data_IF_430929487292
#
_entry.id   IF_430929487292
#
_cell.length_a   1.000
_cell.length_b   1.000
_cell.length_c   1.000
_cell.angle_alpha   90.00
_cell.angle_beta   90.00
_cell.angle_gamma   90.00
#
_symmetry.space_group_name_H-M   'P 1'
#
loop_
_entity.id
_entity.type
_entity.pdbx_description
1 polymer ?
#
# COMPACT_ATOMS: atom_id res chain seq x y z
N UNK A 1 0.53 17.90 -1.73
CA UNK A 1 0.54 16.12 -1.69
C UNK A 1 0.04 15.50 -0.98
N UNK A 2 -0.93 15.97 0.17
CA UNK A 2 -1.38 14.95 0.62
C UNK A 2 -2.87 14.61 0.57
N UNK A 3 -3.41 15.17 -0.27
CA UNK A 3 -5.15 15.47 -0.99
C UNK A 3 -5.02 14.17 -1.46
N UNK A 4 -4.65 13.89 -2.98
CA UNK A 4 -4.56 12.09 -2.68
C UNK A 4 -4.68 10.83 -1.91
N UNK A 5 -3.45 10.88 -0.81
CA UNK A 5 -3.48 9.94 -0.08
C UNK A 5 -4.61 9.88 0.74
N UNK A 6 -5.23 11.22 1.31
CA UNK A 6 -6.55 11.75 2.32
C UNK A 6 -7.58 10.90 1.11
N UNK A 7 -7.73 10.99 0.40
CA UNK A 7 -8.70 10.53 -0.52
C UNK A 7 -8.79 8.69 -0.65
N UNK A 8 -7.25 8.29 -0.56
CA UNK A 8 -7.79 6.81 -1.13
C UNK A 8 -7.93 6.72 0.57
N UNK A 9 -7.14 6.77 1.68
CA UNK A 9 -7.50 6.55 3.01
C UNK A 9 -9.11 6.55 3.26
N UNK A 10 -10.35 7.70 2.92
CA UNK A 10 -11.45 7.81 2.78
C UNK A 10 -12.18 6.30 1.82
N UNK A 11 -11.80 6.59 1.22
CA UNK A 11 -12.52 5.18 0.15
C UNK A 11 -11.91 3.86 0.54
N UNK A 12 -11.12 3.50 1.23
CA UNK A 12 -10.57 2.19 1.55
C UNK A 12 -10.78 1.87 3.23
N UNK A 13 -10.96 2.87 3.74
CA UNK A 13 -11.72 2.94 5.38
C UNK A 13 -13.02 2.01 5.79
N UNK A 14 -13.88 1.68 4.95
CA UNK A 14 -14.88 1.37 4.96
C UNK A 14 -14.31 -0.46 4.84
N UNK A 15 -13.60 -0.81 4.20
CA UNK A 15 -12.57 -1.82 3.75
C UNK A 15 -11.62 -2.15 4.85
N UNK A 16 -11.42 -1.30 5.95
CA UNK A 16 -9.81 -1.82 6.53
C UNK A 16 -10.32 -2.69 7.18
N UNK A 17 -11.32 -4.18 7.30
CA UNK A 17 -11.45 -5.21 8.14
C UNK A 17 -10.73 -5.90 7.20
N UNK A 18 -9.80 -6.76 8.21
CA UNK A 18 -9.25 -8.06 7.37
C UNK A 18 -8.34 -7.70 5.88
N UNK A 19 -7.77 -6.60 6.06
CA UNK A 19 -6.73 -6.16 5.52
C UNK A 19 -6.04 -7.21 4.60
N UNK A 20 -5.25 -7.82 5.46
CA UNK A 20 -3.99 -9.06 4.71
C UNK A 20 -4.95 -10.20 4.09
N UNK A 21 -5.98 -10.53 4.69
CA UNK A 21 -6.46 -12.02 4.01
C UNK A 21 -7.15 -11.33 2.63
N UNK A 22 -7.88 -10.16 2.51
CA UNK A 22 -8.58 -9.55 0.94
C UNK A 22 -7.13 -9.61 0.20
N UNK A 23 -5.64 -8.89 0.38
CA UNK A 23 -4.65 -9.08 -0.74
C UNK A 23 -4.30 -10.19 -0.80
N UNK A 24 -4.00 -11.25 0.37
CA UNK A 24 -3.28 -12.27 -0.01
C UNK A 24 -4.59 -13.10 -0.88
N UNK A 25 -5.92 -13.24 -0.88
CA UNK A 25 -6.72 -13.21 -1.52
C UNK A 25 -7.15 -12.84 -3.10
N UNK A 26 -6.79 -11.95 -3.21
CA UNK A 26 -6.33 -10.90 -4.36
C UNK A 26 -4.82 -11.39 -5.00
N UNK A 27 -4.31 -11.62 -4.41
CA UNK A 27 -3.19 -12.06 -5.35
C UNK A 27 -3.00 -13.54 -5.67
N UNK A 28 -3.60 -14.45 -4.83
CA UNK A 28 -4.33 -15.55 -4.98
C UNK A 28 -5.14 -16.14 -6.24
N UNK A 29 -6.01 -15.02 -6.91
CA UNK A 29 -6.28 -15.05 -7.84
C UNK A 29 -5.85 -14.77 -8.81
N UNK A 30 -5.21 -13.61 -8.98
CA UNK A 30 -4.89 -13.13 -9.89
C UNK A 30 -3.74 -14.30 -10.36
N UNK A 31 -2.43 -14.94 -9.31
CA UNK A 31 -1.86 -15.77 -9.58
C UNK A 31 -2.40 -16.90 -10.35
N UNK A 32 -3.59 -17.71 -10.00
CA UNK A 32 -4.57 -18.60 -10.55
C UNK A 32 -5.12 -18.05 -12.02
N UNK A 33 -5.23 -17.39 -12.57
CA UNK A 33 -5.85 -16.80 -13.39
C UNK A 33 -5.10 -16.61 -14.48
N UNK A 34 -3.58 -16.29 -13.85
CA UNK A 34 -2.65 -16.04 -14.68
C UNK A 34 -1.59 -17.28 -15.21
N UNK A 35 -2.12 -18.24 -14.09
CA UNK A 35 -1.35 -19.87 -14.42
C UNK A 35 -2.20 -20.44 -15.43
N UNK A 36 -3.87 -20.04 -15.34
CA UNK A 36 -4.45 -20.76 -16.13
C UNK A 36 -4.52 -20.69 -17.45
N UNK A 37 -3.52 -19.08 -17.80
CA UNK A 37 -4.14 -18.87 -19.29
C UNK A 37 -2.78 -18.47 -19.65
N UNK A 38 -1.72 -18.84 -19.11
CA UNK A 38 -0.19 -18.74 -19.50
C UNK A 38 -0.30 -19.94 -20.86
N UNK A 39 -0.39 -20.96 -20.54
CA UNK A 39 -0.73 -21.93 -21.63
C UNK A 39 -1.43 -21.83 -23.17
N UNK A 40 -2.41 -21.12 -22.64
CA UNK A 40 -3.13 -20.70 -23.98
C UNK A 40 -3.26 -19.73 -24.32
N UNK A 41 -2.78 -18.48 -23.84
CA UNK A 41 -2.82 -17.28 -24.28
C UNK A 41 -1.65 -16.39 -23.36
N UNK A 42 -0.24 -16.69 -23.74
CA UNK A 42 0.63 -15.64 -23.23
C UNK A 42 0.34 -14.17 -23.13
N UNK A 43 0.13 -13.64 -24.31
CA UNK A 43 -0.46 -12.23 -24.19
C UNK A 43 -1.23 -12.08 -22.69
N UNK A 44 -2.74 -12.43 -22.98
CA UNK A 44 -3.25 -12.51 -22.03
C UNK A 44 -2.99 -12.75 -20.49
N UNK A 45 -2.36 -13.85 -20.53
CA UNK A 45 -1.67 -14.15 -18.84
C UNK A 45 -0.87 -12.67 -18.97
N UNK A 46 0.01 -12.18 -19.57
CA UNK A 46 0.93 -11.15 -18.70
C UNK A 46 -0.20 -10.17 -18.71
N UNK A 47 -1.20 -9.73 -19.30
CA UNK A 47 -1.78 -8.50 -19.46
C UNK A 47 -2.59 -9.03 -17.79
N UNK A 48 -3.25 -9.68 -17.44
CA UNK A 48 -4.04 -10.42 -16.10
C UNK A 48 -2.74 -10.46 -15.03
N UNK A 49 -1.32 -10.78 -15.25
CA UNK A 49 -0.39 -10.57 -14.15
C UNK A 49 0.06 -8.86 -13.57
N UNK A 50 0.08 -8.14 -15.12
CA UNK A 50 0.61 -6.81 -14.96
C UNK A 50 -0.74 -5.80 -14.44
N UNK A 51 -1.88 -5.92 -14.49
CA UNK A 51 -3.17 -5.11 -14.07
C UNK A 51 -3.29 -5.42 -13.65
N UNK A 52 -3.47 -6.74 -12.54
CA UNK A 52 -3.33 -7.84 -11.12
C UNK A 52 -2.40 -7.18 -10.09
N UNK A 53 -1.16 -7.10 -10.60
CA UNK A 53 -0.12 -6.27 -9.82
C UNK A 53 -0.17 -4.81 -9.65
N UNK A 54 -0.88 -4.21 -10.49
CA UNK A 54 -0.83 -3.03 -10.33
C UNK A 54 -1.95 -2.62 -9.51
N UNK A 55 -3.49 -3.20 -9.67
CA UNK A 55 -4.50 -3.55 -8.86
C UNK A 55 -3.85 -3.71 -7.41
N UNK A 56 -3.13 -4.64 -6.91
CA UNK A 56 -2.63 -5.20 -5.80
C UNK A 56 -1.94 -4.18 -5.01
N UNK A 57 -1.41 -3.15 -6.40
CA UNK A 57 0.16 -2.47 -5.63
C UNK A 57 -1.42 -1.07 -5.31
N UNK A 58 -2.28 -0.80 -5.70
CA UNK A 58 -2.81 0.26 -5.33
C UNK A 58 -3.90 -0.07 -4.10
N UNK A 59 -4.61 -1.39 -4.25
CA UNK A 59 -4.91 -1.78 -2.84
C UNK A 59 -4.02 -1.55 -1.86
N UNK A 60 -2.63 -2.10 -1.72
CA UNK A 60 -1.78 -2.16 -0.48
C UNK A 60 -1.71 -0.67 -0.12
N UNK A 61 -1.12 0.28 -1.08
CA UNK A 61 -1.33 1.48 -0.54
C UNK A 61 -2.31 2.18 -0.25
N UNK A 62 -3.66 1.49 -0.59
CA UNK A 62 -5.32 2.65 -0.20
C UNK A 62 -4.91 2.08 1.46
N UNK A 63 -4.77 1.00 1.97
CA UNK A 63 -5.18 0.42 2.91
C UNK A 63 -4.08 1.07 3.75
N UNK A 64 -2.71 1.18 3.37
CA UNK A 64 -1.73 1.71 4.31
C UNK A 64 -1.91 3.30 4.30
N UNK A 65 -2.47 4.26 3.64
CA UNK A 65 -3.17 5.40 3.65
C UNK A 65 -4.14 5.43 4.87
N UNK A 66 -4.95 4.03 5.02
CA UNK A 66 -6.27 4.28 6.15
C UNK A 66 -5.20 3.73 7.06
N UNK A 67 -4.08 3.05 7.27
CA UNK A 67 -3.38 2.73 8.99
C UNK A 67 -2.74 4.63 9.03
N UNK A 68 -1.98 5.02 7.86
CA UNK A 68 -1.44 5.94 8.78
C UNK A 68 -2.79 7.57 8.88
N UNK A 69 -3.81 7.79 8.22
CA UNK A 69 -4.54 8.72 8.78
C UNK A 69 -5.50 8.19 9.57
N UNK A 70 -5.45 7.11 9.77
CA UNK A 70 -6.55 6.27 11.30
C UNK A 70 -5.94 7.08 12.60
N UNK A 71 -6.92 7.83 13.42
CA UNK A 71 -6.63 8.32 14.74
C UNK A 71 -6.06 6.97 15.60
N UNK A 72 -4.47 7.32 15.86
CA UNK A 72 -4.28 6.45 16.31
C UNK A 72 -4.80 6.79 17.59
N UNK A 73 -4.98 5.98 18.50
CA UNK A 73 -5.48 5.58 19.94
C UNK A 73 -4.27 5.83 20.88
N UNK A 74 -4.33 6.99 21.23
CA UNK A 74 -3.46 7.23 22.58
C UNK A 74 -2.82 6.02 22.55
N UNK A 75 -1.47 6.07 23.10
CA UNK A 75 -1.04 4.63 23.89
C UNK A 75 -1.17 4.59 25.25
N UNK A 76 -2.23 3.86 26.17
CA UNK A 76 -2.77 3.86 26.95
C UNK A 76 -1.87 2.59 27.46
N UNK A 77 -0.63 3.01 28.24
CA UNK A 77 0.19 2.10 28.91
C UNK A 77 -0.32 2.16 30.51
N UNK A 78 -0.44 0.93 31.42
CA UNK A 78 -0.66 0.71 32.62
C UNK A 78 0.98 0.94 33.17
N UNK A 79 1.47 0.96 32.83
CA UNK A 79 2.95 0.67 33.15
C UNK A 79 3.67 2.02 33.47
N UNK A 80 4.12 2.33 35.11
CA UNK A 80 4.52 3.89 35.38
C UNK A 80 5.63 4.47 34.81
N UNK A 81 6.34 3.61 34.85
CA UNK A 81 8.03 3.64 34.24
C UNK A 81 7.64 4.40 32.76
N UNK A 82 7.11 3.53 31.75
CA UNK A 82 6.83 3.91 30.38
C UNK A 82 5.65 5.01 30.23
N UNK A 83 4.96 5.24 31.25
CA UNK A 83 4.52 6.67 31.06
C UNK A 83 5.17 8.41 31.53
N UNK A 84 6.30 7.70 32.71
CA UNK A 84 7.48 8.52 32.53
C UNK A 84 8.30 8.69 31.71
N UNK A 85 8.60 8.19 31.01
CA UNK A 85 8.93 8.15 29.52
C UNK A 85 8.78 8.62 28.61
N UNK A 86 7.40 8.17 28.45
CA UNK A 86 6.08 9.21 27.63
C UNK A 86 5.81 9.97 27.29
N UNK A 87 5.92 10.74 28.58
CA UNK A 87 5.55 12.01 29.11
C UNK A 87 6.76 13.24 29.05
N UNK A 88 8.20 12.26 28.82
CA UNK A 88 9.89 13.43 28.65
C UNK A 88 9.23 13.96 27.51
N UNK A 89 10.02 15.28 27.80
CA UNK A 89 10.08 16.32 26.81
C UNK A 89 11.06 15.94 25.75
N UNK A 90 11.92 15.63 25.68
CA UNK A 90 13.04 14.62 25.41
C UNK A 90 12.57 13.47 23.95
N UNK A 91 11.82 12.57 24.73
CA UNK A 91 10.22 11.38 23.68
C UNK A 91 9.23 12.31 22.97
N UNK A 92 8.73 13.33 23.41
CA UNK A 92 7.91 13.96 22.72
C UNK A 92 8.55 15.02 21.36
N UNK A 93 9.48 15.50 21.42
CA UNK A 93 10.41 15.86 20.47
C UNK A 93 11.14 14.98 19.52
N UNK A 94 11.42 13.93 19.95
CA UNK A 94 11.79 12.47 19.28
C UNK A 94 10.29 11.78 18.51
N UNK A 95 9.21 12.21 18.61
CA UNK A 95 7.76 11.22 18.08
C UNK A 95 7.62 12.41 17.02
N UNK A 96 7.44 13.82 17.45
CA UNK A 96 7.62 15.05 16.68
C UNK A 96 7.97 14.70 15.26
N UNK A 97 9.44 15.23 15.81
CA UNK A 97 10.52 14.97 14.48
C UNK A 97 10.17 13.55 13.76
N UNK A 98 10.25 12.22 14.35
CA UNK A 98 9.88 10.78 13.52
C UNK A 98 8.23 10.97 13.17
N UNK A 99 7.12 11.52 13.61
CA UNK A 99 5.69 11.80 13.10
C UNK A 99 6.33 12.60 11.50
N UNK A 100 7.45 13.53 11.58
CA UNK A 100 7.11 14.11 10.06
C UNK A 100 7.92 13.55 9.64
N UNK A 101 8.97 12.29 9.69
CA UNK A 101 9.93 12.30 8.69
C UNK A 101 9.28 10.59 8.23
N UNK A 102 8.29 10.12 9.45
CA UNK A 102 7.53 8.78 8.41
C UNK A 102 6.71 9.61 7.61
N UNK A 103 5.99 10.48 8.36
CA UNK A 103 4.77 11.57 7.14
C UNK A 103 5.66 11.17 5.94
N UNK A 104 6.83 12.06 5.60
CA UNK A 104 7.09 12.38 4.22
C UNK A 104 7.52 11.32 4.05
N UNK A 105 8.44 10.08 4.27
CA UNK A 105 8.58 9.05 3.55
C UNK A 105 7.74 8.26 2.83
N UNK A 106 6.15 8.50 3.73
CA UNK A 106 4.88 7.84 3.33
C UNK A 106 4.68 8.21 2.20
N UNK A 107 4.36 9.91 2.20
CA UNK A 107 4.04 10.91 0.81
C UNK A 107 5.16 10.16 0.09
N UNK A 108 6.59 10.18 0.10
CA UNK A 108 7.40 9.96 -1.44
C UNK A 108 7.08 8.77 -1.58
N UNK A 109 6.90 7.36 -0.58
CA UNK A 109 6.69 5.74 -1.19
C UNK A 109 4.98 6.12 -1.71
N UNK A 110 4.32 6.65 -1.24
CA UNK A 110 2.89 6.62 -1.58
C UNK A 110 3.06 6.93 -3.61
N UNK A 111 4.15 8.18 -4.22
CA UNK A 111 3.78 8.58 -4.84
C UNK A 111 4.36 7.56 -6.32
N UNK A 112 5.46 7.61 -5.92
CA UNK A 112 6.32 5.91 -6.07
C UNK A 112 5.71 4.62 -6.51
N UNK A 113 4.81 4.23 -5.50
CA UNK A 113 4.21 3.09 -5.61
C UNK A 113 2.92 3.59 -6.71
N UNK A 114 2.18 4.50 -6.33
CA UNK A 114 1.32 5.21 -7.31
C UNK A 114 1.26 5.05 -9.41
N UNK A 115 2.73 5.86 -9.36
CA UNK A 115 3.64 5.97 -10.40
C UNK A 115 4.21 4.65 -10.87
N UNK A 116 4.27 3.63 -10.29
CA UNK A 116 4.85 2.11 -10.70
C UNK A 116 3.36 1.12 -11.10
N UNK A 117 2.38 1.19 -9.85
CA UNK A 117 1.17 0.78 -10.29
C UNK A 117 0.66 1.24 -11.97
N UNK A 118 1.01 2.72 -11.88
CA UNK A 118 0.52 3.17 -13.45
C UNK A 118 1.33 2.85 -14.24
N UNK A 119 2.43 2.48 -14.31
CA UNK A 119 3.89 2.17 -15.45
C UNK A 119 3.43 0.91 -15.95
N UNK A 120 3.06 -0.15 -14.82
CA UNK A 120 2.93 -1.26 -14.49
C UNK A 120 2.01 -1.85 -15.75
N UNK A 121 0.63 -1.03 -15.60
CA UNK A 121 -0.21 -1.42 -16.96
C UNK A 121 0.30 -1.32 -18.36
N UNK A 122 1.43 -0.63 -18.64
CA UNK A 122 2.02 -0.65 -19.76
C UNK A 122 3.10 -2.19 -20.10
N UNK A 123 3.74 -2.63 -19.60
CA UNK A 123 4.61 -3.46 -19.56
C UNK A 123 4.08 -4.37 -20.60
N UNK A 124 2.52 -4.89 -20.22
CA UNK A 124 2.29 -6.10 -21.48
C UNK A 124 2.22 -5.78 -22.89
N UNK A 125 2.20 -4.24 -22.87
CA UNK A 125 2.62 -3.79 -24.41
C UNK A 125 3.88 -3.94 -24.80
N UNK A 126 5.00 -3.75 -23.85
CA UNK A 126 6.61 -3.27 -23.89
C UNK A 126 6.79 -4.74 -24.24
N UNK A 127 6.43 -5.08 -23.84
CA UNK A 127 6.51 -7.22 -24.03
C UNK A 127 6.46 -7.45 -25.58
N UNK A 128 5.55 -6.80 -25.99
CA UNK A 128 4.96 -7.35 -27.40
C UNK A 128 5.82 -6.47 -28.13
N UNK A 129 6.84 -5.59 -28.03
CA UNK A 129 7.81 -4.33 -28.70
C UNK A 129 9.31 -5.33 -28.79
N UNK A 130 9.85 -6.16 -27.68
CA UNK A 130 10.61 -6.79 -27.39
C UNK A 130 10.66 -8.13 -27.61
N UNK A 131 9.51 -8.57 -27.98
CA UNK A 131 9.09 -10.21 -28.07
C UNK A 131 9.18 -10.76 -29.24
N UNK A 132 10.20 -10.19 -30.16
CA UNK A 132 10.58 -11.19 -31.17
C UNK A 132 12.13 -11.80 -31.18
#
# INVERSE_FOLDING_TARGET
>A
MEYLPKLFARKFEPHSNYVALKIIGFLLIVMALTAITKDFMPLLSSFIFHSGFAAGLVLVIGFQSVQQYRPKNKFQTSNPLLLCILASSLFESLVSVWSKVSSFIFLVAFHVFLVFAVFSLFFPFLGLVHGR
#
